data_IF_863666197934
#
_entry.id   IF_863666197934
#
_cell.length_a   1.000
_cell.length_b   1.000
_cell.length_c   1.000
_cell.angle_alpha   90.00
_cell.angle_beta   90.00
_cell.angle_gamma   90.00
#
_symmetry.space_group_name_H-M   'P 1'
#
loop_
_entity.id
_entity.type
_entity.pdbx_description
1 polymer ?
#
# COMPACT_ATOMS: atom_id res chain seq x y z
N UNK A 1 -12.03 -21.49 -4.80
CA UNK A 1 -10.71 -20.54 -4.52
C UNK A 1 -11.37 -19.67 -3.16
N UNK A 2 -10.74 -20.25 -2.05
CA UNK A 2 -10.75 -19.32 -0.98
C UNK A 2 -10.44 -18.00 -1.47
N UNK A 3 -10.95 -16.86 -0.32
CA UNK A 3 -10.91 -15.30 -0.54
C UNK A 3 -9.28 -15.49 0.26
N UNK A 4 -8.27 -14.50 0.02
CA UNK A 4 -7.25 -14.46 0.52
C UNK A 4 -7.47 -13.60 2.18
N UNK A 5 -8.74 -12.68 2.45
CA UNK A 5 -9.04 -12.16 3.24
C UNK A 5 -9.31 -13.07 4.41
N UNK A 6 -10.25 -14.49 3.76
CA UNK A 6 -10.49 -15.55 4.89
C UNK A 6 -9.24 -16.38 5.41
N UNK A 7 -8.60 -16.45 4.55
CA UNK A 7 -7.34 -17.27 4.60
C UNK A 7 -6.45 -16.68 5.54
N UNK A 8 -6.38 -14.81 5.28
CA UNK A 8 -5.26 -14.55 6.59
C UNK A 8 -6.24 -14.64 7.49
N UNK A 9 -7.27 -14.11 7.98
CA UNK A 9 -7.77 -13.98 9.35
C UNK A 9 -7.66 -15.47 9.85
N UNK A 10 -7.80 -16.89 9.27
CA UNK A 10 -7.99 -18.24 10.00
C UNK A 10 -6.80 -18.29 9.88
N UNK A 11 -5.44 -17.25 9.41
CA UNK A 11 -3.84 -17.93 9.98
C UNK A 11 -3.31 -17.11 10.77
N UNK A 12 -4.10 -15.97 11.73
CA UNK A 12 -3.85 -15.15 12.64
C UNK A 12 -3.82 -15.72 13.77
N UNK A 13 -2.70 -15.80 14.72
CA UNK A 13 -2.68 -15.88 16.48
C UNK A 13 -4.02 -15.27 16.85
N UNK A 14 -5.20 -14.87 17.12
CA UNK A 14 -6.24 -14.36 17.71
C UNK A 14 -6.04 -13.50 18.82
N UNK A 15 -4.62 -14.03 19.68
CA UNK A 15 -4.45 -12.90 20.69
C UNK A 15 -3.21 -11.64 19.77
N UNK A 16 -3.09 -11.97 18.75
CA UNK A 16 -2.07 -10.55 18.00
C UNK A 16 -2.84 -10.12 16.78
N UNK A 17 -3.93 -10.79 16.64
CA UNK A 17 -4.54 -9.97 15.65
C UNK A 17 -5.14 -8.47 15.53
N UNK A 18 -4.74 -7.66 16.46
CA UNK A 18 -5.00 -6.29 16.36
C UNK A 18 -3.10 -5.73 16.53
N UNK A 19 -2.64 -6.59 16.62
CA UNK A 19 -0.77 -6.03 16.26
C UNK A 19 -0.89 -6.22 14.28
N UNK A 20 -1.69 -7.04 13.91
CA UNK A 20 -1.62 -7.73 12.86
C UNK A 20 -2.03 -6.81 12.01
N UNK A 21 -1.68 -6.57 10.39
CA UNK A 21 -2.41 -5.76 9.56
C UNK A 21 -3.85 -5.62 9.19
N UNK A 22 -4.34 -4.80 9.42
CA UNK A 22 -6.04 -4.56 8.59
C UNK A 22 -6.02 -4.47 7.16
N UNK A 23 -6.10 -5.65 7.02
CA UNK A 23 -6.01 -6.45 5.38
C UNK A 23 -7.71 -5.56 4.24
N UNK A 24 -8.57 -5.63 5.53
CA UNK A 24 -10.07 -5.79 5.11
C UNK A 24 -9.87 -4.02 5.06
N UNK A 25 -9.64 -3.11 6.08
CA UNK A 25 -9.44 -1.33 5.73
C UNK A 25 -8.15 -1.31 3.98
N UNK A 26 -7.47 -1.83 4.15
CA UNK A 26 -6.16 -1.53 2.85
C UNK A 26 -6.78 -2.24 1.36
N UNK A 27 -7.74 -3.03 1.98
CA UNK A 27 -8.48 -3.49 0.82
C UNK A 27 -9.53 -1.95 -0.19
N UNK A 28 -9.89 -2.07 1.02
CA UNK A 28 -11.18 -0.97 0.87
C UNK A 28 -10.66 0.14 0.46
N UNK A 29 -9.80 0.55 1.18
CA UNK A 29 -9.12 2.22 0.38
C UNK A 29 -8.40 2.24 -1.02
N UNK A 30 -7.93 0.76 -1.50
CA UNK A 30 -7.35 0.28 -3.14
C UNK A 30 -8.53 0.65 -3.83
N UNK A 31 -9.97 0.42 -3.45
CA UNK A 31 -10.96 0.18 -4.24
C UNK A 31 -11.29 1.96 -4.09
N UNK A 32 -11.19 2.53 -3.41
CA UNK A 32 -11.90 4.10 -3.13
C UNK A 32 -10.70 4.74 -3.96
N UNK A 33 -9.55 4.47 -4.22
CA UNK A 33 -8.57 4.97 -4.88
C UNK A 33 -9.04 4.84 -6.91
N UNK A 34 -9.16 3.36 -7.14
CA UNK A 34 -9.43 3.15 -7.81
C UNK A 34 -10.88 3.39 -8.94
N UNK A 35 -12.29 3.99 -7.95
CA UNK A 35 -13.15 4.57 -8.15
C UNK A 35 -12.83 5.68 -8.48
N UNK A 36 -12.01 6.50 -7.76
CA UNK A 36 -12.42 7.99 -7.99
C UNK A 36 -11.40 8.30 -9.36
N UNK A 37 -9.78 7.39 -9.74
CA UNK A 37 -9.73 7.22 -10.79
C UNK A 37 -10.39 6.93 -12.07
N UNK A 38 -11.13 6.12 -11.99
CA UNK A 38 -12.53 6.06 -12.97
C UNK A 38 -12.84 6.88 -13.87
N UNK A 39 -13.12 8.27 -12.44
CA UNK A 39 -14.58 8.55 -12.38
C UNK A 39 -13.77 10.31 -12.95
N UNK A 40 -12.69 10.31 -13.09
CA UNK A 40 -11.91 11.32 -13.62
C UNK A 40 -11.30 11.68 -14.97
N UNK A 41 -11.42 10.33 -15.47
CA UNK A 41 -10.84 10.38 -17.13
C UNK A 41 -11.88 9.62 -18.07
N UNK A 42 -12.75 10.63 -18.41
CA UNK A 42 -14.08 10.43 -19.33
C UNK A 42 -13.56 9.89 -20.81
N UNK A 43 -12.22 9.78 -21.30
CA UNK A 43 -11.72 9.76 -22.51
C UNK A 43 -11.30 8.27 -22.95
N UNK A 44 -11.99 7.19 -23.88
CA UNK A 44 -11.44 6.55 -24.96
C UNK A 44 -11.40 5.26 -24.39
N UNK A 45 -12.66 4.38 -24.67
CA UNK A 45 -12.52 3.25 -25.36
C UNK A 45 -11.17 2.02 -24.95
N UNK A 46 -11.78 0.97 -24.01
CA UNK A 46 -11.44 -0.69 -23.90
C UNK A 46 -12.15 -1.17 -22.92
N UNK A 47 -13.35 -1.96 -22.93
CA UNK A 47 -13.73 -2.94 -21.92
C UNK A 47 -13.02 -3.94 -22.06
N UNK A 48 -12.18 -3.87 -20.79
CA UNK A 48 -12.20 -5.60 -20.14
C UNK A 48 -12.47 -5.65 -18.68
N UNK A 49 -12.92 -6.30 -18.36
CA UNK A 49 -13.39 -6.81 -16.88
C UNK A 49 -12.05 -7.59 -16.22
N UNK A 50 -10.97 -6.62 -16.18
CA UNK A 50 -10.28 -6.80 -15.41
C UNK A 50 -10.08 -5.90 -14.15
N UNK A 51 -11.08 -6.38 -12.99
CA UNK A 51 -11.18 -5.75 -11.69
C UNK A 51 -9.46 -5.12 -11.16
N UNK A 52 -9.28 -4.94 -11.58
CA UNK A 52 -7.52 -4.64 -10.42
C UNK A 52 -6.21 -4.30 -11.62
N UNK A 53 -6.60 -4.23 -12.85
CA UNK A 53 -5.68 -3.51 -13.72
C UNK A 53 -5.10 -2.29 -13.19
N UNK A 54 -5.80 -1.02 -13.38
CA UNK A 54 -4.88 0.27 -13.73
C UNK A 54 -4.05 0.50 -13.26
N UNK A 55 -4.67 0.86 -11.73
CA UNK A 55 -4.04 0.93 -10.22
C UNK A 55 -2.24 0.15 -10.04
N UNK A 56 -2.60 -0.82 -10.42
CA UNK A 56 -1.70 -1.85 -10.19
C UNK A 56 -0.77 -1.87 -11.41
N UNK A 57 -1.12 -1.68 -12.33
CA UNK A 57 -0.86 -1.43 -14.09
C UNK A 57 0.27 -0.73 -13.68
N UNK A 58 -0.04 0.62 -13.36
CA UNK A 58 0.94 1.19 -13.08
C UNK A 58 1.70 0.88 -11.56
N UNK A 59 1.49 0.29 -11.04
CA UNK A 59 2.59 -0.04 -9.82
C UNK A 59 2.96 -1.04 -10.30
N UNK A 60 3.26 -2.19 -11.42
CA UNK A 60 3.53 -3.30 -12.10
C UNK A 60 4.52 -2.07 -12.74
N UNK A 61 4.86 -1.28 -13.30
CA UNK A 61 6.09 -0.51 -13.45
C UNK A 61 7.11 -0.34 -12.49
N UNK A 62 6.71 -0.61 -11.02
CA UNK A 62 7.34 -0.38 -9.93
C UNK A 62 7.82 -1.73 -9.53
N UNK A 63 8.77 -2.14 -10.59
CA UNK A 63 9.57 -3.43 -10.12
C UNK A 63 9.74 -3.42 -9.07
N UNK A 64 9.54 -3.77 -7.65
CA UNK A 64 10.30 -3.88 -6.56
C UNK A 64 11.01 -5.02 -5.91
N UNK A 65 11.39 -5.62 -7.63
CA UNK A 65 12.88 -6.07 -7.01
C UNK A 65 14.01 -5.61 -8.48
N UNK A 66 14.59 -4.95 -7.81
CA UNK A 66 16.18 -4.61 -8.05
C UNK A 66 15.94 -4.17 -9.86
N UNK A 67 16.52 -3.03 -10.52
CA UNK A 67 17.58 -2.56 -11.69
C UNK A 67 16.86 -1.06 -11.48
N UNK A 68 18.36 -0.75 -11.70
CA UNK A 68 18.92 0.75 -12.01
C UNK A 68 17.54 1.09 -12.90
N UNK A 69 16.58 2.02 -12.40
CA UNK A 69 16.51 3.27 -13.62
C UNK A 69 15.56 4.93 -13.25
N UNK A 70 16.40 5.37 -13.71
CA UNK A 70 17.45 6.27 -12.71
C UNK A 70 16.50 7.84 -12.57
N UNK A 71 15.30 7.47 -13.34
CA UNK A 71 14.30 9.55 -13.74
C UNK A 71 12.67 9.21 -13.60
N UNK A 72 12.65 8.00 -13.07
CA UNK A 72 10.86 7.77 -12.38
C UNK A 72 10.73 6.79 -11.41
N UNK A 73 10.88 7.66 -10.18
CA UNK A 73 10.76 6.59 -9.22
C UNK A 73 9.55 7.85 -8.67
N UNK A 74 8.30 7.01 -8.68
CA UNK A 74 7.05 7.55 -8.40
C UNK A 74 7.18 7.21 -6.96
N UNK A 75 7.63 6.51 -6.48
CA UNK A 75 6.88 5.81 -4.76
C UNK A 75 8.50 5.71 -4.11
N UNK A 76 8.87 6.19 -3.45
CA UNK A 76 10.39 5.92 -2.19
C UNK A 76 9.78 5.44 -0.90
N UNK A 77 10.52 4.70 -0.29
CA UNK A 77 10.00 4.14 0.96
C UNK A 77 11.60 4.13 1.42
N UNK A 78 11.71 4.88 2.60
CA UNK A 78 12.84 4.92 3.40
C UNK A 78 12.84 5.14 5.07
N UNK A 79 14.05 4.41 5.81
CA UNK A 79 13.74 4.49 7.22
C UNK A 79 13.60 5.89 7.97
N UNK A 80 12.65 5.79 8.58
CA UNK A 80 12.85 7.46 9.58
C UNK A 80 13.20 6.68 10.65
N UNK A 81 14.02 7.86 11.59
CA UNK A 81 14.75 7.44 13.07
C UNK A 81 13.59 7.90 13.58
N UNK A 82 13.16 6.96 14.58
CA UNK A 82 12.27 7.43 15.66
C UNK A 82 12.46 8.13 16.99
N UNK A 83 11.71 9.55 17.08
CA UNK A 83 12.33 10.51 18.08
C UNK A 83 12.32 10.23 19.27
N UNK A 84 12.11 8.51 19.57
CA UNK A 84 12.26 7.97 20.82
C UNK A 84 13.50 6.78 20.74
N UNK A 85 14.39 6.60 21.81
CA UNK A 85 15.58 5.68 21.85
C UNK A 85 14.98 4.88 21.86
N UNK A 86 14.10 4.20 22.25
CA UNK A 86 13.23 2.95 22.21
C UNK A 86 12.35 1.79 21.52
N UNK A 87 11.99 3.02 20.16
CA UNK A 87 11.24 2.67 19.20
C UNK A 87 11.62 2.14 17.97
N UNK A 88 11.75 0.91 17.77
CA UNK A 88 13.00 0.81 16.94
C UNK A 88 12.78 0.71 15.36
N UNK A 89 12.79 0.18 14.44
CA UNK A 89 12.56 0.77 12.65
C UNK A 89 11.52 1.10 12.41
N UNK A 90 11.41 2.25 12.15
CA UNK A 90 10.16 2.36 11.14
C UNK A 90 10.62 3.18 9.81
N UNK A 91 9.74 3.04 9.24
CA UNK A 91 9.18 3.18 7.69
C UNK A 91 8.67 4.53 6.91
N UNK A 92 8.56 5.03 6.28
CA UNK A 92 7.49 6.38 5.61
C UNK A 92 7.62 5.98 4.50
N UNK A 93 6.51 6.20 3.31
CA UNK A 93 6.73 6.34 1.83
C UNK A 93 6.31 7.66 1.44
N UNK A 94 7.52 8.22 0.70
CA UNK A 94 7.43 9.20 0.11
C UNK A 94 6.50 9.09 -1.63
N UNK A 95 5.59 10.01 -1.74
CA UNK A 95 5.06 9.68 -3.41
C UNK A 95 5.67 10.72 -4.26
N UNK A 96 5.91 10.53 -5.42
CA UNK A 96 7.00 11.55 -5.88
C UNK A 96 5.55 11.65 -7.40
N UNK A 97 6.29 12.58 -7.82
CA UNK A 97 5.43 13.13 -8.94
C UNK A 97 4.04 12.82 -9.59
N UNK A 98 4.15 11.52 -9.99
CA UNK A 98 2.70 10.89 -10.54
C UNK A 98 1.57 10.47 -9.78
N UNK A 99 1.55 10.63 -8.25
CA UNK A 99 0.85 10.62 -7.29
C UNK A 99 1.22 11.51 -6.23
N UNK A 100 1.62 12.95 -6.03
CA UNK A 100 1.73 13.94 -5.76
C UNK A 100 0.07 14.90 -5.39
N UNK A 101 -0.65 14.91 -6.36
CA UNK A 101 -1.94 15.10 -6.53
C UNK A 101 -2.92 14.33 -5.49
N UNK A 102 -3.11 13.45 -5.74
CA UNK A 102 -3.78 11.99 -5.34
C UNK A 102 -3.86 12.02 -3.74
N UNK A 103 -4.94 12.91 -3.09
CA UNK A 103 -5.18 12.97 -2.08
C UNK A 103 -5.25 11.33 -0.90
N UNK A 104 -6.14 10.88 -1.83
CA UNK A 104 -6.82 9.67 -1.75
C UNK A 104 -5.27 8.24 -1.97
N UNK A 105 -4.59 8.59 -2.25
CA UNK A 105 -2.55 8.20 -2.54
C UNK A 105 -2.52 7.97 -1.77
N UNK A 106 -2.17 9.56 -0.92
CA UNK A 106 -1.22 9.95 0.14
C UNK A 106 -2.39 8.90 1.49
N UNK A 107 -3.24 9.83 2.02
CA UNK A 107 -3.88 8.28 2.59
C UNK A 107 -3.94 7.29 3.16
N UNK A 108 -3.67 6.47 1.76
CA UNK A 108 -3.08 4.94 1.58
C UNK A 108 -2.29 4.48 1.84
N UNK A 109 -1.16 5.40 1.37
CA UNK A 109 0.15 5.03 1.68
C UNK A 109 0.57 5.51 3.39
N UNK A 110 -0.19 6.24 3.99
CA UNK A 110 0.26 6.99 5.34
C UNK A 110 -0.50 5.54 6.12
N UNK A 111 -1.42 5.08 5.37
CA UNK A 111 -2.46 3.67 6.30
C UNK A 111 -1.67 2.51 5.99
N UNK A 112 -0.80 2.16 4.44
CA UNK A 112 0.13 1.30 4.77
C UNK A 112 0.99 0.82 5.82
N UNK A 113 1.84 2.14 5.85
CA UNK A 113 3.10 2.57 6.70
C UNK A 113 2.37 2.30 7.92
N UNK A 114 1.45 2.97 8.64
CA UNK A 114 0.83 2.44 10.03
C UNK A 114 0.73 0.91 10.25
N UNK A 115 0.20 0.47 8.97
CA UNK A 115 -0.33 -1.00 9.60
C UNK A 115 0.85 -1.27 9.75
N UNK A 116 2.12 -1.29 8.55
CA UNK A 116 2.98 -2.29 8.44
C UNK A 116 4.26 -1.90 9.55
N UNK A 117 4.42 -0.54 9.98
CA UNK A 117 5.46 -0.27 11.20
C UNK A 117 4.44 -1.02 12.74
N UNK A 118 3.22 -1.10 12.58
CA UNK A 118 2.47 -1.66 13.86
C UNK A 118 3.03 -3.26 13.92
N UNK A 119 3.68 -4.10 12.55
CA UNK A 119 3.81 -5.54 12.88
C UNK A 119 4.71 -5.41 13.06
N UNK A 120 5.70 -4.47 12.12
CA UNK A 120 7.32 -4.41 12.38
C UNK A 120 7.52 -4.57 14.04
N UNK A 121 6.91 -3.92 15.30
CA UNK A 121 6.95 -3.91 16.45
C UNK A 121 6.51 -5.16 17.16
N UNK A 122 5.62 -6.07 16.43
CA UNK A 122 5.62 -7.56 17.15
C UNK A 122 6.78 -8.68 17.24
N UNK A 123 8.15 -7.78 16.06
CA UNK A 123 9.06 -8.38 15.95
C UNK A 123 10.57 -7.70 15.95
N UNK A 124 10.19 -7.15 16.92
CA UNK A 124 11.52 -6.26 17.67
C UNK A 124 11.75 -6.80 18.96
N UNK A 125 11.09 -7.85 19.59
CA UNK A 125 11.61 -8.55 20.95
C UNK A 125 12.50 -9.50 20.66
#
# INVERSE_FOLDING_TARGET
MVKFSKQFEGQLVPEWKEAFVDYWQLKKDLKKIHLLHSNSNPTKHSRHNSLSGNFLSSLKEFSLFGHQHKDHEAIHVHKKLASSASKGDMYETELLEQFEDSDAAKEFFSCLDLQLNKVNQVFQD
#
